data_IF_548730360507
#
_entry.id   IF_548730360507
#
_cell.length_a   1.000
_cell.length_b   1.000
_cell.length_c   1.000
_cell.angle_alpha   90.00
_cell.angle_beta   90.00
_cell.angle_gamma   90.00
#
_symmetry.space_group_name_H-M   'P 1'
#
loop_
_entity.id
_entity.type
_entity.pdbx_description
1 polymer ?
#
# COMPACT_ATOMS: atom_id res chain seq x y z
N UNK A 1 -39.66 -0.48 19.70
CA UNK A 1 -40.96 -1.20 20.20
C UNK A 1 -40.37 -2.05 21.13
N UNK A 2 -41.31 -3.08 21.97
CA UNK A 2 -40.82 -4.42 22.48
C UNK A 2 -40.52 -5.53 21.23
N UNK A 3 -41.63 -5.40 20.36
CA UNK A 3 -41.39 -6.27 19.19
C UNK A 3 -40.01 -6.45 18.33
N UNK A 4 -39.40 -5.17 18.31
CA UNK A 4 -38.51 -4.89 17.63
C UNK A 4 -37.10 -5.48 17.63
N UNK A 5 -37.11 -6.56 19.36
CA UNK A 5 -36.14 -7.32 19.98
C UNK A 5 -34.91 -6.31 20.12
N UNK A 6 -34.64 -5.33 20.03
CA UNK A 6 -34.20 -3.91 21.06
C UNK A 6 -34.80 -3.15 21.64
N UNK A 7 -35.78 -3.43 22.01
CA UNK A 7 -36.68 -2.72 23.16
C UNK A 7 -35.68 -2.04 24.23
N UNK A 8 -36.10 -2.34 25.72
CA UNK A 8 -35.70 -1.70 26.76
C UNK A 8 -34.37 -0.96 27.18
N UNK A 9 -33.56 -1.88 26.60
CA UNK A 9 -31.89 -1.81 26.76
C UNK A 9 -31.11 -1.42 25.36
N UNK A 10 -31.72 -1.22 24.39
CA UNK A 10 -31.32 -1.82 23.34
C UNK A 10 -30.12 -2.10 22.65
N UNK A 11 -30.00 -3.29 23.49
CA UNK A 11 -28.63 -4.32 22.83
C UNK A 11 -27.15 -4.01 24.43
N UNK A 12 -27.60 -2.45 24.77
CA UNK A 12 -26.53 -2.03 25.45
C UNK A 12 -26.55 -3.33 26.91
N UNK A 13 -27.55 -4.09 27.29
CA UNK A 13 -27.24 -4.58 28.49
C UNK A 13 -27.96 -3.60 29.43
N UNK A 14 -27.88 -4.13 30.68
CA UNK A 14 -28.09 -3.92 31.87
C UNK A 14 -26.22 -2.62 32.52
N UNK A 15 -26.89 -1.84 33.35
CA UNK A 15 -26.04 -0.84 34.24
C UNK A 15 -24.81 -0.77 33.41
N UNK A 16 -23.61 -0.60 34.39
CA UNK A 16 -22.39 -0.57 34.06
C UNK A 16 -21.84 0.57 33.33
N UNK A 17 -20.57 0.90 32.88
CA UNK A 17 -20.34 2.28 32.04
C UNK A 17 -20.74 2.02 31.01
N UNK A 18 -20.58 1.10 29.78
CA UNK A 18 -20.58 0.57 28.74
C UNK A 18 -22.10 1.09 28.32
N UNK A 19 -23.18 0.92 28.98
CA UNK A 19 -24.39 1.08 28.89
C UNK A 19 -24.85 2.61 28.79
N UNK A 20 -23.86 3.74 29.87
CA UNK A 20 -24.45 4.96 29.85
C UNK A 20 -24.06 5.66 28.61
N UNK A 21 -24.72 6.82 28.79
CA UNK A 21 -24.15 8.16 26.98
C UNK A 21 -22.85 8.43 27.90
N UNK A 22 -21.81 8.05 26.77
CA UNK A 22 -20.78 8.73 26.45
C UNK A 22 -19.50 7.66 27.20
N UNK A 23 -20.17 6.52 27.18
CA UNK A 23 -19.46 5.35 28.78
C UNK A 23 -18.66 4.57 27.61
N UNK A 24 -17.13 4.81 27.36
CA UNK A 24 -16.44 4.49 26.45
C UNK A 24 -15.13 4.02 27.37
N UNK A 25 -14.71 2.76 26.90
CA UNK A 25 -13.19 2.91 27.56
C UNK A 25 -12.35 2.96 26.61
N UNK A 26 -11.37 3.73 26.67
CA UNK A 26 -9.90 3.95 25.52
C UNK A 26 -9.36 3.10 25.11
N UNK A 27 -9.61 2.87 23.96
CA UNK A 27 -8.29 2.13 22.84
C UNK A 27 -7.49 1.72 23.48
N UNK A 28 -6.76 0.21 23.75
CA UNK A 28 -5.92 0.08 24.48
C UNK A 28 -5.67 0.39 26.65
N UNK A 29 -7.30 0.52 26.82
CA UNK A 29 -7.24 0.40 27.65
C UNK A 29 -7.43 -1.27 28.54
N UNK A 30 -6.34 -1.74 29.35
CA UNK A 30 -6.97 -3.31 29.94
C UNK A 30 -6.99 -3.05 31.19
N UNK A 31 -8.21 -2.09 31.71
CA UNK A 31 -8.58 -2.26 33.33
C UNK A 31 -7.69 -1.88 34.26
N UNK A 32 -6.34 -1.98 34.25
CA UNK A 32 -5.12 -0.96 35.28
C UNK A 32 -4.25 -1.96 34.70
N UNK A 33 -4.28 -3.04 33.83
CA UNK A 33 -3.08 -3.63 33.76
C UNK A 33 -2.25 -2.47 32.55
N UNK A 34 -0.84 -2.54 32.66
CA UNK A 34 0.21 -1.88 31.97
C UNK A 34 -0.23 -2.55 29.99
N UNK A 35 -0.58 -1.37 29.57
CA UNK A 35 -1.44 -1.75 28.07
C UNK A 35 -0.06 -2.82 27.36
N UNK A 36 -0.40 -3.49 26.36
CA UNK A 36 0.33 -4.50 25.28
C UNK A 36 1.41 -3.12 24.93
N UNK A 37 0.81 -2.02 24.04
CA UNK A 37 1.47 -0.78 23.49
C UNK A 37 2.62 -0.30 24.33
N UNK A 38 2.69 -0.15 25.72
CA UNK A 38 3.51 0.50 26.33
C UNK A 38 4.29 -0.89 27.33
N UNK A 39 4.09 -2.09 27.19
CA UNK A 39 4.71 -3.29 27.99
C UNK A 39 6.02 -3.89 26.74
N UNK A 40 5.58 -3.45 25.23
CA UNK A 40 6.88 -3.90 24.12
C UNK A 40 7.95 -3.16 24.30
N UNK A 41 9.06 -3.08 23.70
CA UNK A 41 9.65 -2.10 23.72
C UNK A 41 9.55 -1.85 21.99
N UNK A 42 9.54 0.09 21.50
CA UNK A 42 9.77 -0.05 20.56
C UNK A 42 11.38 0.26 19.91
N UNK A 43 10.69 -0.43 18.49
CA UNK A 43 11.86 -0.85 17.52
C UNK A 43 11.19 -0.81 16.37
N UNK A 44 12.83 -0.35 15.33
CA UNK A 44 12.90 -0.23 14.10
C UNK A 44 13.18 1.67 13.28
N UNK A 45 13.11 2.04 12.15
CA UNK A 45 13.15 3.45 11.63
C UNK A 45 12.02 3.52 10.68
N UNK A 46 11.71 4.09 10.76
CA UNK A 46 11.17 4.84 9.50
C UNK A 46 11.89 5.64 8.28
N UNK A 47 11.80 4.60 7.34
CA UNK A 47 13.13 4.85 6.18
C UNK A 47 12.88 6.60 4.87
N UNK A 48 13.42 7.49 5.35
CA UNK A 48 13.05 8.70 4.24
C UNK A 48 12.86 8.31 2.64
N UNK A 49 13.79 7.17 2.78
CA UNK A 49 13.89 6.98 0.95
C UNK A 49 12.95 5.88 0.25
N UNK A 50 12.32 5.28 1.61
CA UNK A 50 11.23 4.95 1.45
C UNK A 50 10.03 5.13 0.96
N UNK A 51 9.45 6.57 1.45
CA UNK A 51 8.58 7.41 1.24
C UNK A 51 8.35 7.62 -0.51
N UNK A 52 10.19 7.81 -0.65
CA UNK A 52 9.87 8.25 -2.28
C UNK A 52 10.22 7.24 -3.54
N UNK A 53 9.86 6.01 -2.79
CA UNK A 53 10.08 5.07 -3.93
C UNK A 53 8.95 4.13 -3.96
N UNK A 54 8.56 4.37 -5.75
CA UNK A 54 7.10 3.75 -5.69
C UNK A 54 7.69 1.84 -6.40
N UNK A 55 6.40 0.99 -5.68
CA UNK A 55 6.66 -0.01 -6.88
C UNK A 55 5.49 0.14 -8.06
N UNK A 56 5.70 -0.61 -9.13
CA UNK A 56 5.56 -0.70 -10.72
C UNK A 56 5.06 -1.69 -11.00
N UNK A 57 3.73 -2.53 -10.85
CA UNK A 57 3.50 -3.68 -12.08
C UNK A 57 3.55 -3.65 -13.40
N UNK A 58 3.86 -5.02 -14.18
CA UNK A 58 3.56 -5.41 -15.43
C UNK A 58 2.22 -4.75 -15.87
N UNK A 59 1.33 -5.09 -15.08
CA UNK A 59 -0.03 -4.82 -15.80
C UNK A 59 -0.08 -3.20 -15.96
N UNK A 60 0.34 -2.43 -14.44
CA UNK A 60 0.50 -1.01 -14.95
C UNK A 60 1.56 -0.59 -16.07
N UNK A 61 2.42 -0.97 -16.18
CA UNK A 61 3.18 -0.69 -17.31
C UNK A 61 2.30 -0.68 -19.07
N UNK A 62 1.23 -1.74 -18.62
CA UNK A 62 0.81 -2.20 -20.35
C UNK A 62 0.12 -0.67 -20.66
N UNK A 63 -0.57 -0.53 -19.60
CA UNK A 63 -1.81 0.93 -19.07
C UNK A 63 -1.03 2.43 -19.96
N UNK A 64 0.55 2.29 -19.79
CA UNK A 64 1.09 3.45 -20.57
C UNK A 64 1.34 3.60 -21.86
N UNK A 65 1.00 4.87 -22.43
CA UNK A 65 0.80 5.09 -23.85
C UNK A 65 2.38 5.36 -24.25
N UNK A 66 3.07 4.47 -25.85
CA UNK A 66 3.80 4.71 -26.02
C UNK A 66 4.69 3.70 -25.40
N UNK A 67 5.81 3.71 -26.07
CA UNK A 67 6.97 1.93 -26.25
C UNK A 67 8.06 2.46 -25.30
N UNK A 68 8.25 3.63 -24.77
CA UNK A 68 9.26 4.25 -23.74
C UNK A 68 8.97 4.83 -22.46
N UNK A 69 8.99 3.95 -21.72
CA UNK A 69 8.40 3.88 -19.65
C UNK A 69 9.26 4.17 -19.29
N UNK A 70 9.44 5.90 -19.09
CA UNK A 70 10.31 6.80 -17.88
C UNK A 70 9.74 6.98 -16.87
N UNK A 71 10.24 7.73 -15.80
CA UNK A 71 9.47 8.03 -14.92
C UNK A 71 8.46 8.91 -14.54
N UNK A 72 8.42 9.83 -15.79
CA UNK A 72 7.37 11.15 -16.07
C UNK A 72 6.34 10.74 -16.24
N UNK A 73 6.74 9.47 -17.58
CA UNK A 73 5.32 8.78 -17.91
C UNK A 73 4.36 8.22 -17.19
N UNK A 74 4.96 7.48 -16.41
CA UNK A 74 4.71 7.16 -15.29
C UNK A 74 3.65 7.80 -14.18
N UNK A 75 4.04 9.32 -14.39
CA UNK A 75 3.39 9.81 -13.55
C UNK A 75 2.06 11.01 -14.43
N UNK A 76 2.61 11.01 -16.02
CA UNK A 76 1.56 11.27 -17.02
C UNK A 76 0.22 10.22 -16.93
N UNK A 77 0.73 8.97 -17.00
CA UNK A 77 -0.36 7.79 -16.40
C UNK A 77 -1.21 7.69 -15.04
N UNK A 78 -0.95 8.64 -14.61
CA UNK A 78 -1.15 8.83 -12.88
C UNK A 78 -0.50 7.40 -12.15
N UNK A 79 -0.18 6.48 -12.57
CA UNK A 79 0.52 5.58 -11.88
C UNK A 79 1.37 5.22 -10.47
N UNK A 80 2.38 6.47 -10.86
CA UNK A 80 3.02 6.76 -9.65
C UNK A 80 2.56 8.66 -9.13
N UNK A 81 2.59 8.66 -8.35
CA UNK A 81 2.72 10.30 -7.16
C UNK A 81 3.67 11.22 -7.92
N UNK A 82 4.01 12.53 -8.32
CA UNK A 82 4.71 13.04 -8.88
C UNK A 82 5.65 13.52 -7.68
N UNK A 83 5.91 12.91 -6.19
CA UNK A 83 6.48 13.06 -5.24
C UNK A 83 7.85 12.18 -5.22
N UNK A 84 7.33 11.07 -6.13
CA UNK A 84 8.20 9.84 -6.20
C UNK A 84 9.49 10.14 -7.05
N UNK A 85 10.49 9.84 -6.58
CA UNK A 85 11.97 9.89 -7.16
C UNK A 85 12.57 8.56 -7.34
N UNK A 86 11.92 7.53 -7.33
CA UNK A 86 12.37 5.80 -7.19
C UNK A 86 11.31 5.26 -8.02
N UNK A 87 11.46 4.12 -9.09
CA UNK A 87 10.47 3.28 -9.07
C UNK A 87 11.09 1.78 -9.27
N UNK A 88 10.37 0.79 -8.62
CA UNK A 88 11.08 -0.34 -9.02
C UNK A 88 9.99 -1.49 -9.54
N UNK A 89 10.22 -1.85 -10.63
CA UNK A 89 8.62 -3.01 -11.84
C UNK A 89 9.49 -4.18 -11.14
N UNK A 90 7.86 -4.95 -10.38
CA UNK A 90 7.96 -6.09 -10.03
C UNK A 90 7.28 -6.84 -11.03
N UNK A 91 7.23 -8.19 -10.92
CA UNK A 91 6.52 -9.15 -11.49
C UNK A 91 5.13 -9.35 -11.16
N UNK A 92 4.25 -8.51 -11.68
CA UNK A 92 2.85 -9.15 -11.30
C UNK A 92 1.82 -8.46 -12.74
N UNK A 93 1.16 -9.62 -13.18
CA UNK A 93 0.32 -9.26 -14.09
C UNK A 93 1.21 -10.22 -15.24
N UNK A 94 1.07 -9.44 -16.62
CA UNK A 94 1.02 -10.02 -17.94
C UNK A 94 1.73 -8.85 -18.84
N UNK A 95 2.21 -8.66 -19.69
CA UNK A 95 2.41 -7.92 -20.29
C UNK A 95 2.87 -8.51 -22.11
N UNK A 96 2.04 -8.01 -22.56
CA UNK A 96 2.16 -8.74 -24.18
C UNK A 96 2.65 -7.70 -25.59
N UNK A 97 2.80 -6.29 -24.75
CA UNK A 97 3.43 -5.53 -25.44
C UNK A 97 4.74 -5.32 -25.21
N UNK A 98 5.88 -5.13 -26.69
CA UNK A 98 7.05 -4.49 -26.11
C UNK A 98 6.97 -2.89 -25.43
N UNK A 99 7.91 -3.30 -24.64
CA UNK A 99 7.87 -1.67 -24.21
C UNK A 99 9.47 -1.49 -23.52
N UNK A 100 10.30 -0.35 -23.62
CA UNK A 100 11.62 -0.20 -23.07
C UNK A 100 11.64 0.91 -22.12
N UNK A 101 12.01 0.01 -21.00
CA UNK A 101 11.92 0.64 -19.61
C UNK A 101 13.36 1.14 -19.57
N UNK A 102 13.06 2.63 -19.12
CA UNK A 102 14.26 3.50 -18.80
C UNK A 102 14.77 4.44 -17.64
N UNK A 103 15.94 3.60 -16.92
CA UNK A 103 16.45 4.53 -15.76
C UNK A 103 15.59 3.95 -14.51
N UNK A 104 15.01 2.82 -14.68
CA UNK A 104 14.00 2.01 -13.47
C UNK A 104 14.66 0.68 -13.19
N UNK A 105 14.90 0.79 -12.25
CA UNK A 105 15.29 -1.14 -11.70
C UNK A 105 13.90 -1.96 -11.97
N UNK A 106 14.16 -3.23 -12.51
CA UNK A 106 13.25 -4.12 -12.25
C UNK A 106 14.03 -5.56 -11.27
N UNK A 107 12.58 -6.21 -11.10
CA UNK A 107 13.01 -7.44 -10.28
C UNK A 107 13.52 -8.33 -11.76
N UNK A 108 14.02 -9.13 -10.97
CA UNK A 108 14.83 -10.30 -11.50
C UNK A 108 13.28 -11.37 -12.63
N UNK A 109 12.77 -11.44 -12.42
CA UNK A 109 11.17 -12.00 -13.00
C UNK A 109 10.52 -11.00 -14.12
N UNK A 110 10.12 -9.19 -13.21
CA UNK A 110 9.80 -8.58 -14.41
C UNK A 110 10.74 -8.50 -15.28
N UNK A 111 11.98 -8.29 -15.71
CA UNK A 111 12.94 -7.97 -16.31
C UNK A 111 12.67 -9.18 -17.01
N UNK A 112 12.70 -10.92 -17.04
CA UNK A 112 12.73 -11.50 -18.07
C UNK A 112 11.35 -12.09 -18.48
N UNK A 113 10.06 -10.98 -17.70
CA UNK A 113 9.30 -11.31 -18.66
C UNK A 113 8.88 -10.22 -19.41
N UNK A 114 9.67 -8.75 -19.33
CA UNK A 114 9.77 -7.89 -20.51
C UNK A 114 10.59 -7.96 -21.27
N UNK A 115 11.79 -9.09 -21.84
CA UNK A 115 12.67 -9.55 -22.30
C UNK A 115 11.75 -10.50 -23.29
N UNK A 116 10.54 -11.28 -22.61
CA UNK A 116 10.00 -12.48 -23.10
C UNK A 116 9.04 -12.05 -24.27
N UNK A 117 8.18 -10.38 -23.81
CA UNK A 117 7.56 -9.53 -24.66
C UNK A 117 7.93 -8.97 -25.43
N UNK A 118 9.46 -8.66 -26.08
CA UNK A 118 10.49 -8.17 -27.08
C UNK A 118 10.48 -7.20 -26.38
N UNK A 119 10.36 -6.81 -25.33
CA UNK A 119 11.03 -5.14 -24.34
C UNK A 119 12.52 -5.51 -24.12
N UNK A 120 12.81 -4.38 -23.62
CA UNK A 120 14.21 -3.85 -23.59
C UNK A 120 14.41 -3.21 -22.12
N UNK A 121 15.33 -3.38 -21.10
CA UNK A 121 15.05 -2.71 -20.11
C UNK A 121 17.14 -1.74 -20.31
N UNK A 122 16.89 -0.42 -20.23
CA UNK A 122 18.04 1.04 -20.33
C UNK A 122 18.29 1.06 -18.30
N UNK A 123 18.88 0.12 -18.03
CA UNK A 123 19.05 0.48 -16.25
C UNK A 123 19.97 1.56 -16.32
N UNK A 124 19.85 2.78 -15.89
CA UNK A 124 20.35 3.64 -15.31
C UNK A 124 21.43 2.92 -13.61
N UNK A 125 23.13 2.95 -14.13
CA UNK A 125 24.10 2.73 -12.88
C UNK A 125 23.63 3.93 -12.10
N UNK A 126 23.74 3.79 -10.68
CA UNK A 126 23.44 4.35 -9.52
C UNK A 126 23.84 3.63 -7.96
#
# INVERSE_FOLDING_TARGET
>A
GIGSGTGKTGGRGHKGQKSRSGGRIRRGFEGGQQPLQMRLPKFGFNSAKSRITAEVTLSEIAKVEGDVVDMQRLQDADIIKGTMKRAKVILSGSIDRAVTVKGIKASKGAKAAIEAAGGSLEEQES
#
